data_IF_035889468670
#
_entry.id   IF_035889468670
#
_cell.length_a   1.000
_cell.length_b   1.000
_cell.length_c   1.000
_cell.angle_alpha   90.00
_cell.angle_beta   90.00
_cell.angle_gamma   90.00
#
_symmetry.space_group_name_H-M   'P 1'
#
loop_
_entity.id
_entity.type
_entity.pdbx_description
1 polymer ?
#
# COMPACT_ATOMS: atom_id res chain seq x y z
N UNK A 1 -17.71 -23.49 67.40
CA UNK A 1 -18.80 -22.48 67.21
C UNK A 1 -19.76 -23.34 66.13
N UNK A 2 -20.79 -24.52 66.62
CA UNK A 2 -22.04 -23.80 66.95
C UNK A 2 -22.97 -24.29 65.46
N UNK A 3 -23.24 -25.83 65.67
CA UNK A 3 -24.25 -25.94 64.89
C UNK A 3 -25.94 -25.17 64.65
N UNK A 4 -25.92 -25.08 63.65
CA UNK A 4 -27.15 -24.26 62.94
C UNK A 4 -27.55 -24.73 61.77
N UNK A 5 -28.12 -25.18 62.04
CA UNK A 5 -29.20 -26.16 60.89
C UNK A 5 -29.99 -24.82 59.13
N UNK A 6 -29.14 -24.44 59.17
CA UNK A 6 -29.81 -23.70 57.58
C UNK A 6 -30.29 -25.02 56.94
N UNK A 7 -30.92 -25.59 56.64
CA UNK A 7 -31.52 -26.67 56.08
C UNK A 7 -32.60 -25.93 54.81
N UNK A 8 -32.33 -24.91 54.23
CA UNK A 8 -33.28 -24.75 53.77
C UNK A 8 -32.92 -23.63 52.40
N UNK A 9 -31.57 -24.05 52.03
CA UNK A 9 -31.59 -23.64 50.47
C UNK A 9 -32.77 -23.74 49.46
N UNK A 10 -32.99 -22.47 48.90
CA UNK A 10 -33.95 -22.76 47.78
C UNK A 10 -33.59 -22.64 46.27
N UNK A 11 -33.43 -23.20 45.27
CA UNK A 11 -33.26 -22.87 43.84
C UNK A 11 -34.84 -22.69 43.44
N UNK A 12 -34.75 -21.58 42.60
CA UNK A 12 -35.56 -21.10 41.93
C UNK A 12 -35.86 -21.50 40.49
N UNK A 13 -36.49 -22.05 39.80
CA UNK A 13 -35.84 -22.20 38.46
C UNK A 13 -37.62 -22.54 38.41
N UNK A 14 -38.16 -21.40 36.68
CA UNK A 14 -40.03 -21.34 36.06
C UNK A 14 -40.78 -21.03 37.24
N UNK A 15 -40.71 -20.03 38.03
CA UNK A 15 -41.33 -19.91 39.22
C UNK A 15 -41.70 -20.82 40.14
N UNK A 16 -41.04 -21.94 40.28
CA UNK A 16 -41.24 -23.44 40.95
C UNK A 16 -39.94 -23.14 41.82
N UNK A 17 -39.97 -23.67 42.83
CA UNK A 17 -39.20 -23.18 44.21
C UNK A 17 -38.46 -25.16 44.90
N UNK A 18 -37.62 -25.29 44.25
CA UNK A 18 -36.36 -26.42 44.91
C UNK A 18 -36.25 -26.43 45.83
N UNK A 19 -36.43 -27.24 46.52
CA UNK A 19 -35.87 -27.14 48.08
C UNK A 19 -34.48 -28.30 48.03
N UNK A 20 -33.02 -27.39 48.31
CA UNK A 20 -31.79 -28.40 48.50
C UNK A 20 -30.96 -28.13 49.72
N UNK A 21 -30.42 -29.14 49.65
CA UNK A 21 -29.89 -29.62 51.14
C UNK A 21 -28.49 -28.86 50.43
N UNK A 22 -27.89 -27.81 50.92
CA UNK A 22 -26.69 -27.31 50.50
C UNK A 22 -25.86 -27.60 50.66
N UNK A 23 -25.46 -28.66 51.78
CA UNK A 23 -23.89 -29.41 51.90
C UNK A 23 -23.72 -30.67 51.27
N UNK A 24 -25.18 -31.10 50.88
CA UNK A 24 -24.84 -32.41 49.59
C UNK A 24 -24.66 -31.94 48.54
N UNK A 25 -24.91 -30.95 47.90
CA UNK A 25 -25.27 -29.96 46.64
C UNK A 25 -23.71 -29.20 46.26
N UNK A 26 -23.10 -28.75 47.48
CA UNK A 26 -21.77 -28.39 47.41
C UNK A 26 -20.79 -29.22 46.63
N UNK A 27 -21.23 -30.79 47.72
CA UNK A 27 -20.28 -32.00 47.24
C UNK A 27 -20.05 -32.38 46.08
N UNK A 28 -21.47 -32.17 45.23
CA UNK A 28 -21.39 -32.93 44.08
C UNK A 28 -21.84 -31.71 42.90
N UNK A 29 -21.39 -30.34 42.74
CA UNK A 29 -21.40 -29.35 42.47
C UNK A 29 -20.08 -28.68 42.85
N UNK A 30 -19.00 -28.42 41.90
CA UNK A 30 -18.49 -27.23 42.22
C UNK A 30 -18.25 -25.49 42.02
N UNK A 31 -19.33 -25.73 40.67
CA UNK A 31 -19.79 -23.98 40.69
C UNK A 31 -20.61 -23.95 41.61
N UNK A 32 -21.98 -24.75 42.30
CA UNK A 32 -22.64 -24.31 43.45
C UNK A 32 -21.82 -23.97 44.47
N UNK A 33 -20.92 -24.78 45.11
CA UNK A 33 -20.00 -24.57 46.06
C UNK A 33 -19.63 -22.81 46.06
N UNK A 34 -19.16 -22.12 44.17
CA UNK A 34 -19.27 -20.65 44.86
C UNK A 34 -20.03 -19.79 44.80
N UNK A 35 -21.18 -20.46 44.38
CA UNK A 35 -22.75 -19.46 44.19
C UNK A 35 -23.03 -19.79 45.97
N UNK A 36 -22.82 -20.78 46.19
CA UNK A 36 -23.32 -20.57 47.92
C UNK A 36 -22.36 -20.27 49.12
N UNK A 37 -21.33 -19.96 48.52
CA UNK A 37 -20.20 -18.80 48.96
C UNK A 37 -20.47 -17.15 49.04
N UNK A 38 -21.07 -16.72 47.81
CA UNK A 38 -21.65 -15.84 47.71
C UNK A 38 -22.84 -15.11 48.18
N UNK A 39 -24.09 -15.94 47.84
CA UNK A 39 -25.43 -15.92 48.79
C UNK A 39 -25.94 -17.55 49.30
N UNK A 40 -25.93 -17.05 50.31
CA UNK A 40 -26.10 -18.56 51.12
C UNK A 40 -27.81 -18.57 51.39
N UNK A 41 -28.69 -17.50 50.39
CA UNK A 41 -30.36 -17.77 51.11
C UNK A 41 -30.62 -18.21 49.94
N UNK A 42 -30.48 -18.27 48.34
CA UNK A 42 -31.29 -18.43 47.42
C UNK A 42 -30.46 -18.12 45.90
N UNK A 43 -30.87 -18.97 45.11
CA UNK A 43 -30.02 -18.94 43.98
C UNK A 43 -31.59 -18.86 42.97
N UNK A 44 -31.19 -17.91 41.92
CA UNK A 44 -32.10 -17.73 40.85
C UNK A 44 -31.54 -18.57 39.78
N UNK A 45 -32.19 -19.37 39.21
CA UNK A 45 -31.98 -20.28 37.90
C UNK A 45 -32.40 -19.41 36.97
N UNK A 46 -31.69 -18.30 36.13
CA UNK A 46 -31.73 -17.77 35.05
C UNK A 46 -31.56 -18.38 33.17
N UNK A 47 -31.33 -19.82 33.33
CA UNK A 47 -31.20 -20.54 31.75
C UNK A 47 -32.48 -21.19 31.39
N UNK A 48 -33.31 -20.14 30.83
CA UNK A 48 -34.92 -20.44 29.83
C UNK A 48 -34.63 -21.87 29.01
N UNK A 49 -33.45 -21.59 28.69
CA UNK A 49 -33.18 -22.75 27.41
C UNK A 49 -33.36 -24.65 28.41
N UNK A 50 -33.75 -24.81 29.43
CA UNK A 50 -33.34 -25.80 29.86
C UNK A 50 -35.03 -26.72 29.80
N UNK A 51 -34.84 -27.93 29.68
CA UNK A 51 -36.11 -28.55 29.87
C UNK A 51 -36.15 -29.18 31.46
N UNK A 52 -37.44 -28.08 31.91
CA UNK A 52 -37.77 -28.86 33.06
C UNK A 52 -37.64 -30.24 34.03
N UNK A 53 -37.78 -30.94 32.83
CA UNK A 53 -37.32 -32.04 33.45
C UNK A 53 -35.89 -33.25 33.41
N UNK A 54 -35.15 -31.98 32.83
CA UNK A 54 -33.61 -32.25 32.63
C UNK A 54 -33.32 -31.74 33.70
N UNK A 55 -33.86 -30.14 34.09
CA UNK A 55 -33.46 -29.49 35.69
C UNK A 55 -33.49 -30.51 36.52
N UNK A 56 -34.98 -30.96 36.77
CA UNK A 56 -35.35 -31.86 37.80
C UNK A 56 -34.56 -32.97 38.22
N UNK A 57 -33.96 -33.71 37.30
CA UNK A 57 -32.68 -34.59 37.29
C UNK A 57 -32.03 -34.65 37.69
N UNK A 58 -31.27 -33.68 37.19
CA UNK A 58 -30.20 -32.45 38.10
C UNK A 58 -29.84 -32.39 39.46
N UNK A 59 -31.29 -31.25 39.88
CA UNK A 59 -31.42 -31.30 41.17
C UNK A 59 -31.18 -32.62 42.02
N UNK A 60 -32.08 -33.67 41.37
CA UNK A 60 -32.38 -34.79 42.08
C UNK A 60 -31.05 -35.62 42.14
N UNK A 61 -30.04 -35.57 40.91
CA UNK A 61 -28.85 -36.28 41.02
C UNK A 61 -27.45 -35.67 42.24
N UNK A 62 -28.09 -34.15 42.38
CA UNK A 62 -27.05 -33.76 42.92
C UNK A 62 -27.21 -33.74 44.45
N UNK A 63 -28.32 -34.43 44.80
CA UNK A 63 -29.20 -34.87 45.89
C UNK A 63 -28.93 -36.26 46.22
N UNK A 64 -28.47 -36.89 45.72
CA UNK A 64 -28.15 -38.73 45.83
C UNK A 64 -29.35 -39.32 45.81
N UNK A 65 -30.75 -38.54 44.72
CA UNK A 65 -31.93 -39.22 44.57
C UNK A 65 -31.97 -39.98 43.30
N UNK A 66 -32.44 -40.93 43.05
CA UNK A 66 -32.93 -41.75 42.05
C UNK A 66 -33.50 -40.86 41.24
N UNK A 67 -33.39 -40.88 39.50
CA UNK A 67 -34.04 -40.29 38.49
C UNK A 67 -33.58 -41.20 37.63
N UNK A 68 -34.74 -40.46 36.38
CA UNK A 68 -34.97 -40.96 35.30
C UNK A 68 -34.59 -40.34 34.84
N UNK A 69 -34.06 -40.40 32.98
CA UNK A 69 -34.05 -39.26 31.49
C UNK A 69 -34.52 -40.28 30.40
N UNK A 70 -35.27 -39.31 30.03
CA UNK A 70 -35.40 -39.56 28.74
C UNK A 70 -34.20 -39.95 27.36
N UNK A 71 -33.70 -40.71 27.07
CA UNK A 71 -32.25 -40.84 26.28
C UNK A 71 -32.10 -39.50 25.79
N UNK A 72 -33.23 -39.22 24.59
CA UNK A 72 -33.03 -38.42 23.82
C UNK A 72 -32.51 -37.20 24.80
N UNK A 73 -32.91 -36.82 26.00
CA UNK A 73 -32.40 -35.47 26.65
C UNK A 73 -31.52 -35.83 27.79
N UNK A 74 -30.78 -36.93 27.73
CA UNK A 74 -29.26 -37.16 28.19
C UNK A 74 -28.35 -36.10 27.36
N UNK A 75 -28.10 -35.60 26.48
CA UNK A 75 -26.78 -34.65 25.77
C UNK A 75 -27.66 -33.37 26.69
N UNK A 76 -28.55 -33.10 26.60
CA UNK A 76 -29.43 -31.55 27.94
C UNK A 76 -28.10 -31.83 28.60
N UNK A 77 -28.67 -32.68 29.86
CA UNK A 77 -28.32 -33.34 31.00
C UNK A 77 -26.73 -33.48 31.21
N UNK A 78 -26.12 -33.64 30.18
CA UNK A 78 -24.64 -34.15 30.21
C UNK A 78 -24.32 -31.98 29.65
N UNK A 79 -24.76 -31.76 29.02
CA UNK A 79 -24.52 -30.28 29.39
C UNK A 79 -24.51 -29.72 30.65
N UNK A 80 -25.78 -30.24 30.92
CA UNK A 80 -26.04 -29.01 32.58
C UNK A 80 -25.10 -29.78 33.34
N UNK A 81 -24.49 -30.97 33.58
CA UNK A 81 -23.83 -31.44 34.09
C UNK A 81 -22.10 -30.39 34.70
N UNK A 82 -22.15 -30.81 33.08
CA UNK A 82 -20.86 -29.56 32.53
C UNK A 82 -20.33 -28.28 33.78
N UNK A 83 -21.58 -27.93 32.55
CA UNK A 83 -21.67 -26.23 32.94
C UNK A 83 -22.14 -25.70 34.20
N UNK A 84 -22.21 -26.88 35.18
CA UNK A 84 -22.65 -26.79 36.68
C UNK A 84 -21.08 -28.01 37.49
N UNK A 85 -19.83 -28.27 36.69
CA UNK A 85 -18.96 -29.09 37.01
C UNK A 85 -19.41 -30.17 38.35
N UNK A 86 -20.05 -31.10 37.73
CA UNK A 86 -21.20 -32.59 38.45
C UNK A 86 -19.90 -33.63 38.44
N UNK A 87 -19.09 -34.08 38.38
CA UNK A 87 -18.20 -35.32 37.65
C UNK A 87 -19.54 -36.67 37.50
N UNK A 88 -20.16 -37.01 38.90
CA UNK A 88 -20.91 -37.84 39.15
C UNK A 88 -21.58 -38.44 37.75
N UNK A 89 -22.88 -36.86 37.46
CA UNK A 89 -23.44 -36.87 36.87
C UNK A 89 -22.95 -36.49 35.11
N UNK A 90 -21.72 -36.21 35.10
CA UNK A 90 -20.94 -35.85 33.87
C UNK A 90 -21.41 -37.39 33.26
N UNK A 91 -20.30 -38.41 33.82
CA UNK A 91 -20.27 -39.88 34.00
C UNK A 91 -21.25 -40.62 33.84
N UNK A 92 -22.54 -40.20 34.51
CA UNK A 92 -23.67 -41.17 34.16
C UNK A 92 -24.21 -40.79 32.83
N UNK A 93 -24.79 -39.39 32.30
CA UNK A 93 -24.95 -39.20 31.40
C UNK A 93 -24.30 -39.26 30.28
N UNK A 94 -22.69 -39.40 29.81
CA UNK A 94 -22.00 -39.99 29.18
C UNK A 94 -22.29 -41.54 28.83
N UNK A 95 -22.24 -41.88 29.82
CA UNK A 95 -22.63 -43.68 29.93
C UNK A 95 -23.94 -43.88 29.55
N UNK A 96 -24.67 -42.98 29.80
CA UNK A 96 -26.86 -43.46 28.91
C UNK A 96 -26.53 -42.40 27.27
N UNK A 97 -25.77 -41.84 26.94
CA UNK A 97 -25.55 -41.31 25.60
C UNK A 97 -24.56 -41.84 24.90
N UNK A 98 -23.43 -42.73 25.31
CA UNK A 98 -23.30 -43.84 24.98
C UNK A 98 -23.46 -45.37 24.47
N UNK A 99 -24.22 -45.94 25.55
CA UNK A 99 -25.28 -46.85 24.99
C UNK A 99 -26.29 -46.56 24.26
N UNK A 100 -26.81 -45.44 24.06
CA UNK A 100 -27.85 -45.45 23.09
C UNK A 100 -27.09 -44.56 21.94
N UNK A 101 -26.02 -44.40 21.20
CA UNK A 101 -25.41 -43.92 19.81
C UNK A 101 -25.46 -42.43 19.74
N UNK A 102 -25.44 -41.61 21.26
CA UNK A 102 -25.92 -40.44 20.87
C UNK A 102 -24.07 -39.72 20.88
N UNK A 103 -23.85 -38.84 19.87
CA UNK A 103 -22.51 -38.50 20.36
C UNK A 103 -22.38 -37.55 21.59
N UNK A 104 -21.29 -37.94 22.37
CA UNK A 104 -20.85 -37.71 23.33
C UNK A 104 -19.54 -36.33 23.04
N UNK A 105 -20.58 -35.52 23.33
CA UNK A 105 -19.18 -34.39 22.82
C UNK A 105 -18.10 -34.37 24.09
N UNK A 106 -16.91 -34.02 23.59
CA UNK A 106 -15.90 -33.51 24.76
C UNK A 106 -15.98 -32.36 25.40
N UNK A 107 -15.22 -32.63 26.67
CA UNK A 107 -15.46 -31.51 27.73
C UNK A 107 -14.96 -29.81 27.19
N UNK A 108 -13.93 -30.12 25.77
CA UNK A 108 -13.83 -29.32 25.12
C UNK A 108 -14.06 -29.63 23.84
N UNK A 109 -15.27 -28.61 23.86
CA UNK A 109 -15.65 -28.63 22.48
C UNK A 109 -15.15 -26.99 21.06
N UNK A 110 -14.18 -27.62 21.02
CA UNK A 110 -13.33 -26.46 19.85
C UNK A 110 -14.35 -26.05 18.86
N UNK A 111 -14.93 -26.78 18.14
CA UNK A 111 -15.59 -26.42 16.74
C UNK A 111 -17.20 -25.28 17.54
N UNK A 112 -17.38 -25.95 18.59
CA UNK A 112 -18.54 -25.45 19.32
C UNK A 112 -18.47 -24.01 20.00
N UNK A 113 -17.64 -23.98 20.50
CA UNK A 113 -16.97 -22.99 21.36
C UNK A 113 -16.35 -21.50 20.12
N UNK A 114 -15.28 -22.46 18.66
CA UNK A 114 -15.29 -21.25 17.89
C UNK A 114 -16.92 -20.91 17.27
N UNK A 115 -17.62 -21.67 17.05
CA UNK A 115 -18.95 -20.54 16.31
C UNK A 115 -19.48 -20.12 17.59
N UNK A 116 -19.20 -20.09 18.55
CA UNK A 116 -20.02 -19.55 19.41
C UNK A 116 -19.46 -17.89 19.35
N UNK A 117 -18.12 -18.08 19.54
CA UNK A 117 -17.44 -17.06 19.54
C UNK A 117 -16.90 -15.97 18.45
N UNK A 118 -17.35 -16.92 17.11
CA UNK A 118 -17.79 -16.00 15.78
C UNK A 118 -18.91 -15.65 15.40
N UNK A 119 -19.80 -16.16 16.39
CA UNK A 119 -21.29 -15.20 16.10
C UNK A 119 -21.25 -14.29 17.52
N UNK A 120 -19.95 -14.11 18.24
CA UNK A 120 -19.76 -12.80 18.74
C UNK A 120 -18.89 -11.98 18.42
N UNK A 121 -18.07 -12.49 17.16
CA UNK A 121 -17.00 -11.73 16.84
C UNK A 121 -15.55 -11.45 17.72
N UNK A 122 -15.86 -12.75 18.37
CA UNK A 122 -14.49 -12.64 19.56
C UNK A 122 -13.51 -13.84 19.14
N UNK A 123 -13.46 -14.26 17.97
CA UNK A 123 -12.80 -15.22 17.71
C UNK A 123 -11.35 -15.11 17.34
N UNK A 124 -10.28 -15.57 17.60
CA UNK A 124 -8.99 -15.74 17.79
C UNK A 124 -8.01 -17.09 17.26
N UNK A 125 -6.88 -16.54 16.95
CA UNK A 125 -6.21 -17.66 15.82
C UNK A 125 -6.19 -18.44 16.47
N UNK A 126 -5.73 -18.58 18.10
CA UNK A 126 -5.79 -19.59 19.12
C UNK A 126 -7.10 -20.54 19.15
N UNK A 127 -8.20 -20.26 19.08
CA UNK A 127 -9.64 -20.86 18.82
C UNK A 127 -9.31 -21.73 17.60
N UNK A 128 -8.82 -20.90 16.41
CA UNK A 128 -8.72 -21.60 14.73
C UNK A 128 -7.61 -22.94 15.05
N UNK A 129 -6.51 -23.00 16.01
CA UNK A 129 -5.80 -23.25 15.97
C UNK A 129 -6.82 -24.90 16.96
N UNK A 130 -7.14 -24.56 17.77
CA UNK A 130 -7.85 -25.65 18.90
C UNK A 130 -8.86 -26.53 17.65
N UNK A 131 -9.62 -25.68 17.25
CA UNK A 131 -10.74 -26.12 16.08
C UNK A 131 -9.80 -27.10 14.82
N UNK A 132 -8.57 -26.95 14.15
CA UNK A 132 -7.52 -27.29 13.89
C UNK A 132 -7.01 -28.87 13.86
N UNK A 133 -6.60 -28.79 15.81
CA UNK A 133 -6.31 -30.00 16.47
C UNK A 133 -7.15 -31.33 16.30
N UNK A 134 -8.57 -30.99 16.53
CA UNK A 134 -9.65 -31.62 16.34
C UNK A 134 -10.45 -31.91 14.82
N UNK A 135 -9.58 -31.36 13.78
CA UNK A 135 -10.57 -31.30 12.64
C UNK A 135 -10.43 -32.73 12.29
N UNK A 136 -9.46 -33.27 11.93
CA UNK A 136 -9.34 -34.50 12.04
C UNK A 136 -11.00 -36.16 12.30
N UNK A 137 -10.75 -35.53 13.45
CA UNK A 137 -11.23 -36.37 14.15
C UNK A 137 -13.03 -36.26 14.32
N UNK A 138 -13.16 -34.88 13.70
CA UNK A 138 -14.96 -34.29 13.74
C UNK A 138 -15.33 -33.99 12.43
N UNK A 139 -14.44 -34.99 11.22
CA UNK A 139 -14.84 -34.79 9.44
C UNK A 139 -16.10 -35.05 9.52
N UNK A 140 -17.02 -35.98 10.10
CA UNK A 140 -18.24 -36.45 10.37
C UNK A 140 -19.22 -35.60 10.80
N UNK A 141 -18.85 -34.44 11.72
CA UNK A 141 -19.88 -33.32 11.89
C UNK A 141 -20.63 -32.63 11.22
N UNK A 142 -21.73 -32.54 11.05
CA UNK A 142 -22.35 -31.77 10.59
C UNK A 142 -22.46 -30.31 10.72
N UNK A 143 -22.18 -30.16 11.79
CA UNK A 143 -21.75 -28.41 12.52
C UNK A 143 -20.68 -27.59 11.41
N UNK A 144 -19.55 -28.56 10.96
CA UNK A 144 -18.50 -28.18 10.19
C UNK A 144 -18.61 -27.73 8.88
N UNK A 145 -19.76 -28.27 8.22
CA UNK A 145 -20.75 -28.03 6.76
C UNK A 145 -21.65 -26.40 7.35
N UNK A 146 -21.60 -26.14 8.62
CA UNK A 146 -22.27 -24.65 8.72
C UNK A 146 -21.59 -23.57 8.66
N UNK A 147 -20.04 -24.17 9.11
CA UNK A 147 -19.26 -22.39 8.89
C UNK A 147 -19.18 -22.07 7.77
N UNK A 148 -18.71 -20.43 7.41
CA UNK A 148 -18.77 -19.48 6.54
C UNK A 148 -17.08 -20.42 5.77
N UNK A 149 -17.11 -20.25 4.54
CA UNK A 149 -16.01 -20.44 3.85
C UNK A 149 -14.47 -20.52 4.49
N UNK A 150 -14.32 -18.99 4.43
CA UNK A 150 -13.29 -18.45 5.22
C UNK A 150 -12.36 -19.26 6.65
N UNK A 151 -13.00 -19.21 7.35
CA UNK A 151 -13.29 -19.76 9.20
C UNK A 151 -13.24 -21.39 8.77
N UNK A 152 -13.78 -21.81 7.52
CA UNK A 152 -13.40 -23.08 7.55
C UNK A 152 -11.87 -23.29 6.66
N UNK A 153 -11.73 -22.68 5.79
CA UNK A 153 -10.50 -22.44 5.05
C UNK A 153 -9.28 -22.70 6.49
N UNK A 154 -9.22 -21.45 7.07
CA UNK A 154 -8.59 -21.50 8.03
C UNK A 154 -8.49 -22.39 9.43
N UNK A 155 -9.33 -23.40 9.49
CA UNK A 155 -9.44 -24.71 10.38
C UNK A 155 -8.21 -25.60 9.46
N UNK A 156 -8.72 -25.56 8.20
CA UNK A 156 -8.11 -26.50 6.91
C UNK A 156 -6.76 -26.20 7.54
N UNK A 157 -6.04 -24.80 6.95
CA UNK A 157 -4.70 -24.29 6.83
C UNK A 157 -3.72 -24.96 8.31
N UNK A 158 -4.44 -24.67 9.71
CA UNK A 158 -3.89 -25.48 10.73
C UNK A 158 -4.31 -26.95 10.94
N UNK A 159 -4.90 -27.77 10.52
CA UNK A 159 -5.05 -29.14 10.72
C UNK A 159 -3.70 -29.31 9.31
N UNK A 160 -3.67 -28.98 8.13
CA UNK A 160 -2.77 -29.45 7.29
C UNK A 160 -1.09 -29.62 7.79
N UNK A 161 -0.96 -28.59 8.90
CA UNK A 161 0.34 -28.50 9.81
C UNK A 161 0.71 -29.54 10.52
N UNK A 162 -0.63 -30.37 10.77
CA UNK A 162 -0.40 -31.48 12.03
C UNK A 162 -0.33 -32.85 11.14
N UNK A 163 0.67 -33.65 12.08
CA UNK A 163 1.04 -35.12 11.66
C UNK A 163 -0.66 -35.58 11.60
N UNK A 164 -1.41 -35.79 12.00
CA UNK A 164 -2.12 -36.77 11.85
C UNK A 164 -3.47 -36.43 10.43
N UNK A 165 -2.97 -35.19 9.76
CA UNK A 165 -4.24 -34.88 8.50
C UNK A 165 -3.82 -36.16 7.04
N UNK A 166 -4.79 -36.28 7.02
CA UNK A 166 -5.41 -37.54 6.11
C UNK A 166 -5.76 -36.74 5.33
N UNK A 167 -5.10 -36.75 3.94
CA UNK A 167 -5.51 -36.02 3.22
C UNK A 167 -6.82 -36.86 1.84
N UNK A 168 -6.87 -38.34 2.23
CA UNK A 168 -8.04 -39.38 1.36
C UNK A 168 -9.45 -38.68 2.01
N UNK A 169 -9.34 -38.69 3.45
CA UNK A 169 -10.33 -38.36 4.21
C UNK A 169 -10.54 -36.70 3.98
N UNK A 170 -9.76 -36.29 3.85
CA UNK A 170 -9.85 -34.39 3.91
C UNK A 170 -10.72 -34.67 2.20
N UNK A 171 -10.15 -35.10 1.21
CA UNK A 171 -10.74 -35.18 -0.28
C UNK A 171 -12.30 -35.78 0.18
N UNK A 172 -12.15 -36.82 0.51
CA UNK A 172 -13.74 -37.30 1.04
C UNK A 172 -14.55 -36.34 1.60
N UNK A 173 -14.11 -35.51 2.15
CA UNK A 173 -15.05 -34.64 2.90
C UNK A 173 -15.41 -33.16 1.93
N UNK A 174 -14.24 -32.86 1.16
CA UNK A 174 -14.69 -31.43 0.38
C UNK A 174 -15.61 -32.31 -0.71
N UNK A 175 -15.56 -33.22 -1.30
CA UNK A 175 -16.37 -34.15 -1.91
C UNK A 175 -17.90 -33.90 -1.58
N UNK A 176 -18.10 -34.55 -0.34
CA UNK A 176 -19.25 -34.21 0.43
C UNK A 176 -19.98 -33.09 1.10
N UNK A 177 -19.02 -32.09 0.81
CA UNK A 177 -18.95 -30.27 1.32
C UNK A 177 -19.45 -29.80 -0.22
N UNK A 178 -19.20 -30.23 -1.32
CA UNK A 178 -19.22 -29.92 -2.97
C UNK A 178 -21.12 -30.51 -2.75
N UNK A 179 -21.53 -31.25 -2.38
CA UNK A 179 -23.10 -31.31 -2.58
C UNK A 179 -24.11 -30.72 -1.75
N UNK A 180 -23.65 -30.14 -0.57
CA UNK A 180 -24.15 -29.37 0.30
C UNK A 180 -23.95 -27.78 0.07
N UNK A 181 -23.04 -27.41 -0.04
CA UNK A 181 -22.13 -25.92 -0.08
C UNK A 181 -21.24 -25.51 -1.35
N UNK A 182 -21.18 -25.77 -2.72
CA UNK A 182 -20.47 -25.61 -3.56
C UNK A 182 -19.30 -24.78 -3.35
N UNK A 183 -19.45 -23.25 -2.73
CA UNK A 183 -18.56 -22.11 -2.75
C UNK A 183 -17.85 -22.57 -1.36
N UNK A 184 -18.13 -23.44 -0.27
CA UNK A 184 -17.16 -23.59 0.76
C UNK A 184 -16.47 -24.92 0.02
N UNK A 185 -16.70 -25.59 -0.71
CA UNK A 185 -15.72 -26.63 -1.54
C UNK A 185 -15.02 -26.47 -2.48
N UNK A 186 -15.44 -25.25 -3.00
CA UNK A 186 -14.46 -24.40 -4.05
C UNK A 186 -13.19 -23.98 -3.55
N UNK A 187 -12.94 -23.15 -2.19
CA UNK A 187 -12.14 -22.37 -1.49
C UNK A 187 -11.00 -23.74 -0.75
N UNK A 188 -11.83 -24.91 -0.31
CA UNK A 188 -11.05 -26.11 0.13
C UNK A 188 -10.12 -26.29 -0.76
N UNK A 189 -10.82 -26.74 -2.41
CA UNK A 189 -10.06 -27.26 -3.02
C UNK A 189 -8.79 -26.91 -3.39
N UNK A 190 -8.57 -25.86 -3.05
CA UNK A 190 -7.51 -25.17 -3.35
C UNK A 190 -5.79 -25.67 -2.37
N UNK A 191 -6.43 -26.41 -1.30
CA UNK A 191 -5.52 -27.71 -0.54
C UNK A 191 -5.96 -28.89 -0.55
N UNK A 192 -6.28 -29.23 -2.07
CA UNK A 192 -6.67 -30.63 -2.16
C UNK A 192 -5.38 -31.13 -3.00
N UNK A 193 -5.36 -32.63 -2.81
CA UNK A 193 -4.32 -33.23 -3.16
C UNK A 193 -5.12 -33.76 -4.56
N UNK A 194 -4.70 -33.44 -5.32
CA UNK A 194 -5.76 -33.77 -6.76
C UNK A 194 -5.12 -35.43 -7.09
N UNK A 195 -3.87 -35.35 -6.68
CA UNK A 195 -3.40 -36.97 -6.97
C UNK A 195 -4.06 -38.70 -6.36
N UNK A 196 -4.75 -37.82 -5.08
CA UNK A 196 -5.46 -38.53 -4.31
C UNK A 196 -7.14 -38.85 -4.88
N UNK A 197 -7.71 -37.95 -5.85
CA UNK A 197 -9.14 -37.91 -5.81
C UNK A 197 -9.36 -38.85 -7.61
N UNK A 198 -10.24 -38.69 -7.75
CA UNK A 198 -10.54 -39.65 -9.01
C UNK A 198 -11.03 -38.79 -10.02
N UNK A 199 -10.08 -39.22 -11.43
CA UNK A 199 -10.79 -38.34 -12.33
C UNK A 199 -11.99 -37.61 -12.67
N UNK A 200 -12.62 -38.62 -12.27
CA UNK A 200 -14.38 -38.29 -12.61
C UNK A 200 -14.65 -37.03 -11.25
N UNK A 201 -14.38 -36.95 -10.16
CA UNK A 201 -14.17 -36.17 -8.96
C UNK A 201 -13.65 -34.79 -9.85
N UNK A 202 -12.75 -34.72 -10.06
CA UNK A 202 -12.05 -33.60 -10.78
C UNK A 202 -12.40 -33.19 -11.29
N UNK A 203 -12.62 -33.74 -12.42
CA UNK A 203 -14.03 -32.87 -13.58
C UNK A 203 -14.94 -32.74 -13.15
N UNK A 204 -15.94 -33.19 -12.65
CA UNK A 204 -16.90 -32.69 -11.74
C UNK A 204 -16.65 -31.80 -11.23
N UNK A 205 -15.56 -31.37 -10.44
CA UNK A 205 -15.17 -30.02 -9.45
C UNK A 205 -14.97 -28.88 -10.29
N UNK A 206 -14.24 -29.41 -11.72
CA UNK A 206 -13.47 -28.39 -12.33
C UNK A 206 -14.59 -27.84 -13.54
N UNK A 207 -15.57 -28.37 -13.63
CA UNK A 207 -16.61 -27.89 -14.65
C UNK A 207 -17.98 -27.42 -13.87
N UNK A 208 -17.82 -27.43 -11.88
CA UNK A 208 -18.42 -26.15 -11.37
C UNK A 208 -18.46 -24.99 -12.36
N UNK A 209 -19.57 -24.26 -11.82
CA UNK A 209 -19.98 -22.76 -12.46
C UNK A 209 -19.18 -22.23 -11.37
N UNK A 210 -19.08 -22.45 -10.61
CA UNK A 210 -18.56 -21.67 -9.47
C UNK A 210 -17.18 -21.56 -9.08
N UNK A 211 -16.20 -22.72 -9.55
CA UNK A 211 -14.94 -23.34 -9.40
C UNK A 211 -14.30 -22.36 -11.11
N UNK A 212 -15.16 -21.98 -11.73
CA UNK A 212 -14.44 -21.41 -13.13
C UNK A 212 -14.90 -19.64 -12.69
N UNK A 213 -15.54 -19.29 -11.75
CA UNK A 213 -15.72 -18.09 -11.42
C UNK A 213 -14.63 -17.55 -10.36
N UNK A 214 -14.52 -18.82 -9.89
CA UNK A 214 -13.38 -17.98 -8.50
C UNK A 214 -11.97 -18.07 -9.62
N UNK A 215 -11.63 -19.23 -10.15
CA UNK A 215 -10.74 -19.16 -11.15
C UNK A 215 -10.31 -17.73 -12.34
N UNK A 216 -11.41 -17.51 -12.21
CA UNK A 216 -11.45 -16.13 -13.53
C UNK A 216 -11.22 -15.23 -12.49
N UNK A 217 -11.54 -14.85 -10.98
CA UNK A 217 -11.21 -14.00 -10.01
C UNK A 217 -9.56 -13.87 -9.65
N UNK A 218 -9.27 -15.36 -9.30
CA UNK A 218 -7.85 -15.32 -9.23
C UNK A 218 -6.93 -15.02 -10.77
N UNK A 219 -7.08 -15.70 -11.95
CA UNK A 219 -6.14 -14.74 -12.96
C UNK A 219 -6.66 -13.75 -12.66
N UNK A 220 -7.88 -12.52 -12.54
CA UNK A 220 -7.72 -11.05 -12.52
C UNK A 220 -6.53 -10.86 -11.28
N UNK A 221 -6.74 -11.55 -10.39
CA UNK A 221 -6.61 -10.76 -8.94
C UNK A 221 -5.03 -11.13 -9.76
N UNK A 222 -3.82 -12.04 -10.14
CA UNK A 222 -2.72 -12.07 -10.07
C UNK A 222 -2.66 -11.33 -11.17
N UNK A 223 -3.10 -11.16 -12.49
CA UNK A 223 -3.36 -10.00 -13.47
C UNK A 223 -2.90 -8.38 -13.41
N UNK A 224 -4.17 -8.19 -12.11
CA UNK A 224 -3.66 -6.98 -11.42
C UNK A 224 -2.71 -6.77 -10.68
N UNK A 225 -2.35 -7.56 -9.72
CA UNK A 225 -0.99 -7.98 -9.02
C UNK A 225 0.06 -7.84 -9.84
N UNK A 226 -0.01 -8.65 -10.64
CA UNK A 226 1.74 -8.47 -11.94
C UNK A 226 1.51 -7.06 -12.57
N UNK A 227 0.21 -6.53 -13.14
CA UNK A 227 0.76 -4.77 -13.41
C UNK A 227 0.89 -4.07 -12.64
N UNK A 228 0.35 -4.00 -11.14
CA UNK A 228 0.59 -3.36 -9.98
C UNK A 228 2.30 -3.83 -10.02
N UNK A 229 2.78 -4.85 -9.92
CA UNK A 229 4.35 -5.00 -10.07
C UNK A 229 4.95 -4.26 -11.31
N UNK A 230 4.54 -4.72 -12.38
CA UNK A 230 5.32 -3.43 -13.38
C UNK A 230 5.48 -2.24 -13.16
N UNK A 231 3.87 -1.45 -13.05
CA UNK A 231 3.69 -0.14 -13.17
C UNK A 231 4.60 0.32 -11.67
N UNK A 232 4.92 -0.52 -10.64
CA UNK A 232 5.80 0.15 -9.50
C UNK A 232 7.24 0.09 -9.92
N UNK A 233 7.61 -1.02 -10.94
CA UNK A 233 9.13 -0.87 -11.11
C UNK A 233 9.55 -0.09 -12.15
N UNK A 234 8.49 0.20 -12.87
CA UNK A 234 8.44 1.55 -14.12
C UNK A 234 8.38 2.74 -13.41
N UNK A 235 7.58 3.18 -12.18
CA UNK A 235 7.93 4.47 -11.01
C UNK A 235 8.80 4.23 -10.66
N UNK A 236 9.72 3.15 -10.49
CA UNK A 236 11.08 3.18 -9.53
C UNK A 236 11.89 3.68 -10.97
N UNK A 237 12.04 3.09 -12.01
CA UNK A 237 13.00 3.15 -13.36
C UNK A 237 12.75 4.96 -13.34
N UNK A 238 11.48 5.35 -13.56
CA UNK A 238 10.84 6.87 -13.77
C UNK A 238 11.97 7.70 -12.72
N UNK A 239 11.35 7.57 -11.42
CA UNK A 239 12.23 8.27 -10.26
C UNK A 239 13.90 8.12 -10.60
N UNK A 240 14.36 7.17 -10.71
CA UNK A 240 15.55 6.98 -10.97
C UNK A 240 16.20 8.12 -12.34
N UNK A 241 15.70 7.67 -12.85
CA UNK A 241 16.02 8.73 -14.50
C UNK A 241 15.90 10.48 -13.71
N UNK A 242 14.38 10.42 -13.03
CA UNK A 242 14.58 12.15 -12.71
C UNK A 242 15.62 12.17 -11.59
N UNK A 243 15.90 11.39 -10.77
CA UNK A 243 17.42 11.66 -10.03
C UNK A 243 18.53 12.14 -10.48
N UNK A 244 18.68 11.71 -11.94
CA UNK A 244 19.86 11.48 -12.49
C UNK A 244 19.95 12.90 -13.41
N UNK A 245 19.05 12.96 -13.72
CA UNK A 245 18.73 14.58 -14.50
C UNK A 245 18.63 15.68 -13.30
N UNK A 246 17.93 15.22 -12.44
CA UNK A 246 18.19 16.28 -11.37
C UNK A 246 19.58 16.30 -11.18
N UNK A 247 20.77 15.23 -10.85
CA UNK A 247 21.87 15.78 -10.42
C UNK A 247 22.92 16.40 -11.76
N UNK A 248 22.50 15.91 -13.14
CA UNK A 248 22.46 16.39 -14.21
C UNK A 248 22.55 18.35 -14.16
N UNK A 249 21.66 18.50 -14.07
CA UNK A 249 21.10 19.75 -13.44
C UNK A 249 21.55 20.45 -12.83
N UNK A 250 21.76 19.78 -11.70
CA UNK A 250 22.89 20.46 -10.75
C UNK A 250 24.21 20.61 -10.49
N UNK A 251 24.79 19.89 -11.65
CA UNK A 251 26.32 20.32 -11.83
C UNK A 251 26.41 21.44 -12.92
N UNK A 252 25.45 21.21 -13.85
CA UNK A 252 25.18 22.26 -15.28
C UNK A 252 24.80 23.23 -14.43
N UNK A 253 24.44 23.45 -12.72
CA UNK A 253 24.51 24.56 -12.03
C UNK A 253 25.00 25.84 -11.53
N UNK A 254 25.80 24.57 -10.92
CA UNK A 254 27.48 24.63 -10.50
C UNK A 254 28.46 25.14 -11.36
N UNK A 255 28.46 24.39 -12.64
CA UNK A 255 29.44 24.99 -13.43
C UNK A 255 28.74 26.12 -14.22
N UNK A 256 27.95 25.98 -14.69
CA UNK A 256 27.18 27.67 -14.88
C UNK A 256 27.55 29.28 -13.56
N UNK A 257 27.52 28.75 -12.19
CA UNK A 257 27.53 29.74 -11.21
C UNK A 257 28.99 29.83 -11.25
N UNK A 258 30.04 28.70 -11.33
CA UNK A 258 31.46 28.49 -11.58
C UNK A 258 32.17 29.76 -12.45
N UNK A 259 31.36 29.53 -13.79
CA UNK A 259 31.98 30.69 -14.79
C UNK A 259 31.53 32.03 -14.94
N UNK A 260 30.27 31.82 -14.24
CA UNK A 260 29.68 33.59 -13.72
C UNK A 260 30.79 34.17 -12.87
N UNK A 261 31.22 33.33 -11.61
CA UNK A 261 32.05 33.68 -10.47
C UNK A 261 33.21 33.95 -11.24
N UNK A 262 33.81 33.36 -12.28
CA UNK A 262 35.01 33.34 -13.06
C UNK A 262 34.88 34.95 -13.47
N UNK A 263 33.93 35.33 -14.38
CA UNK A 263 33.55 36.12 -15.09
C UNK A 263 33.29 37.55 -14.40
N UNK A 264 33.02 37.45 -13.29
CA UNK A 264 32.82 38.30 -12.49
C UNK A 264 34.03 38.74 -11.39
N UNK A 265 34.49 37.91 -11.41
CA UNK A 265 36.08 37.73 -10.56
C UNK A 265 36.91 38.87 -12.12
N UNK A 266 36.89 38.70 -12.94
CA UNK A 266 37.68 38.82 -14.11
C UNK A 266 37.38 40.42 -14.68
N UNK A 267 36.02 40.57 -14.12
CA UNK A 267 35.54 42.17 -14.50
C UNK A 267 36.17 42.69 -13.60
N UNK A 268 35.84 42.27 -11.84
CA UNK A 268 36.38 42.87 -10.66
C UNK A 268 37.79 43.53 -10.70
N UNK A 269 38.93 42.39 -11.45
CA UNK A 269 39.98 42.38 -11.98
C UNK A 269 40.53 43.99 -12.39
N UNK A 270 39.50 43.71 -13.52
CA UNK A 270 40.11 44.79 -14.30
C UNK A 270 39.85 46.38 -14.04
N UNK A 271 37.95 46.57 -13.16
CA UNK A 271 37.48 47.53 -12.48
C UNK A 271 39.14 47.84 -11.50
N UNK A 272 39.42 47.21 -10.65
CA UNK A 272 40.83 47.43 -9.89
C UNK A 272 41.55 48.17 -10.49
N UNK A 273 42.36 47.38 -11.57
CA UNK A 273 43.48 47.78 -12.46
C UNK A 273 43.02 49.27 -12.51
N UNK A 274 41.76 49.57 -13.24
CA UNK A 274 41.51 51.21 -13.74
C UNK A 274 41.30 51.73 -12.60
N UNK A 275 40.62 51.52 -11.51
CA UNK A 275 40.78 52.02 -10.57
C UNK A 275 42.20 52.75 -9.76
N UNK A 276 43.07 51.57 -9.68
CA UNK A 276 44.49 51.43 -9.47
C UNK A 276 45.58 52.49 -10.36
N UNK A 277 44.63 52.74 -11.53
CA UNK A 277 45.33 53.38 -12.74
C UNK A 277 45.29 55.12 -12.61
N UNK A 278 44.06 55.18 -12.05
CA UNK A 278 43.46 56.61 -11.48
C UNK A 278 43.96 57.20 -10.12
N UNK A 279 44.07 55.99 -9.22
CA UNK A 279 44.83 56.16 -7.83
C UNK A 279 46.18 56.83 -8.27
N UNK A 280 46.93 55.92 -9.00
CA UNK A 280 48.42 56.15 -9.42
C UNK A 280 48.41 57.75 -10.20
N UNK A 281 47.79 58.19 -11.26
CA UNK A 281 47.05 59.14 -12.26
C UNK A 281 47.13 60.20 -11.06
N UNK A 282 46.33 60.81 -9.89
CA UNK A 282 45.89 61.21 -8.83
C UNK A 282 47.14 61.43 -8.36
N UNK A 283 47.71 60.42 -7.88
CA UNK A 283 49.54 60.34 -6.81
C UNK A 283 50.14 60.99 -7.57
N UNK A 284 50.41 60.92 -8.95
CA UNK A 284 51.58 61.66 -9.75
C UNK A 284 50.60 63.23 -10.13
N UNK A 285 49.72 63.14 -10.28
CA UNK A 285 49.29 65.09 -9.97
C UNK A 285 49.23 65.47 -8.28
N UNK A 286 48.87 65.18 -7.43
CA UNK A 286 49.13 65.61 -6.44
C UNK A 286 50.83 65.90 -5.66
N UNK A 287 51.68 64.58 -6.45
CA UNK A 287 53.03 64.64 -6.21
C UNK A 287 53.80 66.01 -7.34
N UNK A 288 53.02 66.51 -8.15
CA UNK A 288 53.61 67.61 -9.11
C UNK A 288 52.69 68.96 -8.79
N UNK A 289 51.84 69.09 -7.78
CA UNK A 289 50.96 69.89 -6.75
C UNK A 289 52.04 70.71 -5.80
N UNK A 290 52.21 69.24 -5.43
CA UNK A 290 53.51 69.44 -3.95
C UNK A 290 54.73 70.27 -4.34
N UNK A 291 55.03 69.84 -6.00
CA UNK A 291 56.60 70.10 -6.18
C UNK A 291 56.33 71.52 -6.92
N UNK A 292 54.95 71.46 -7.11
CA UNK A 292 54.66 73.05 -7.35
C UNK A 292 54.97 74.20 -6.13
N UNK A 293 53.71 73.74 -5.21
CA UNK A 293 54.47 74.05 -4.01
C UNK A 293 55.27 74.36 -3.16
N UNK A 294 56.04 73.40 -3.44
CA UNK A 294 57.91 73.52 -3.12
C UNK A 294 58.28 74.19 -3.33
N UNK A 295 58.15 74.20 -4.79
CA UNK A 295 58.52 75.63 -5.77
C UNK A 295 58.16 76.74 -5.71
N UNK A 296 56.69 76.76 -5.32
CA UNK A 296 56.66 78.67 -4.55
C UNK A 296 57.43 78.63 -3.71
N UNK A 297 56.80 77.41 -2.34
CA UNK A 297 57.50 78.01 -0.87
C UNK A 297 59.40 78.73 -1.01
N UNK A 298 59.72 77.73 -2.12
CA UNK A 298 61.35 77.78 -2.52
C UNK A 298 61.14 79.13 -2.94
N UNK A 299 60.71 79.47 -3.80
CA UNK A 299 60.45 81.09 -4.13
C UNK A 299 59.77 81.79 -3.03
N UNK A 300 59.36 81.41 -2.46
CA UNK A 300 59.04 82.10 -1.39
C UNK A 300 60.21 82.20 -0.11
N UNK A 301 60.58 81.59 0.20
CA UNK A 301 62.07 81.34 1.21
C UNK A 301 63.57 82.19 0.73
N UNK A 302 63.58 81.94 -1.07
CA UNK A 302 64.75 82.67 -1.33
C UNK A 302 64.34 83.72 -2.46
N UNK A 303 63.11 84.35 -2.56
CA UNK A 303 62.70 85.37 -2.86
C UNK A 303 62.81 86.95 -1.79
N UNK A 304 62.39 88.23 -2.30
CA UNK A 304 62.31 89.15 -1.50
C UNK A 304 61.61 89.02 -0.20
N UNK A 305 60.41 87.87 0.18
CA UNK A 305 60.11 87.60 1.14
C UNK A 305 60.15 86.79 2.30
N UNK A 306 61.48 86.74 1.94
CA UNK A 306 62.32 86.04 3.44
C UNK A 306 62.44 87.11 4.96
N UNK A 307 62.20 86.94 5.84
CA UNK A 307 61.63 86.14 6.71
C UNK A 307 61.36 87.54 7.71
N UNK A 308 61.12 88.71 7.56
CA UNK A 308 61.17 90.40 7.88
C UNK A 308 60.33 91.26 6.99
N UNK A 309 58.79 90.22 6.46
CA UNK A 309 57.78 90.67 5.62
C UNK A 309 57.10 91.01 6.29
N UNK A 310 56.04 92.08 6.15
CA UNK A 310 54.56 92.21 6.66
C UNK A 310 53.62 91.10 6.51
N UNK A 311 52.21 90.42 7.19
CA UNK A 311 51.00 90.04 6.89
C UNK A 311 50.69 90.52 5.20
N UNK A 312 51.20 89.88 4.14
CA UNK A 312 50.67 90.63 2.85
C UNK A 312 49.07 90.00 2.87
N UNK A 313 48.28 91.11 2.67
CA UNK A 313 46.55 91.31 2.20
C UNK A 313 46.57 89.33 1.06
N UNK A 314 47.52 90.01 0.37
CA UNK A 314 47.58 88.58 -0.56
C UNK A 314 47.30 87.64 -0.74
N UNK A 315 48.35 86.93 0.56
CA UNK A 315 48.05 85.49 0.50
C UNK A 315 46.46 85.18 1.69
N UNK A 316 45.96 86.03 2.41
CA UNK A 316 45.08 86.07 3.13
C UNK A 316 43.87 86.11 1.76
N UNK A 317 44.04 86.44 0.80
CA UNK A 317 43.29 86.60 -0.09
C UNK A 317 43.36 85.25 -1.14
N UNK A 318 44.30 84.38 -1.11
CA UNK A 318 44.51 83.42 -1.93
C UNK A 318 44.33 82.36 -0.99
N UNK A 319 44.38 82.09 0.55
CA UNK A 319 43.71 81.08 1.10
C UNK A 319 42.11 81.38 1.53
N UNK A 320 41.49 82.89 1.53
CA UNK A 320 40.02 82.76 1.48
C UNK A 320 39.85 82.37 0.04
N UNK A 321 40.00 82.56 -1.07
CA UNK A 321 39.97 81.96 -2.46
C UNK A 321 39.81 80.54 -2.69
N UNK A 322 41.06 79.45 -1.95
CA UNK A 322 41.40 78.49 -1.40
C UNK A 322 39.87 77.72 -1.06
N UNK A 323 39.73 78.64 0.23
CA UNK A 323 38.50 78.03 1.21
C UNK A 323 37.59 78.12 0.19
N UNK A 324 36.92 79.19 -0.40
CA UNK A 324 35.93 78.76 -1.36
C UNK A 324 35.73 78.47 -2.36
N UNK A 325 36.72 78.25 -3.22
CA UNK A 325 36.69 76.90 -4.18
C UNK A 325 35.89 75.94 -3.73
N UNK A 326 36.87 75.39 -2.36
CA UNK A 326 36.48 74.13 -1.61
C UNK A 326 34.84 74.38 -0.97
N UNK A 327 34.31 75.31 -0.77
CA UNK A 327 33.11 75.53 0.13
C UNK A 327 32.24 75.22 -1.34
N UNK A 328 32.68 75.79 -2.49
CA UNK A 328 31.85 75.21 -3.80
C UNK A 328 31.76 73.93 -4.48
N UNK A 329 33.36 73.64 -4.32
CA UNK A 329 32.80 72.13 -4.41
C UNK A 329 32.17 71.34 -3.79
N UNK A 330 32.73 71.49 -2.56
CA UNK A 330 31.43 70.97 -1.59
C UNK A 330 30.12 70.66 -1.42
N UNK A 331 29.77 72.07 -2.02
CA UNK A 331 28.27 72.39 -2.06
C UNK A 331 27.25 71.74 -3.46
N UNK A 332 28.98 72.19 -4.74
CA UNK A 332 28.36 71.16 -5.87
C UNK A 332 28.60 69.99 -5.56
N UNK A 333 29.08 69.23 -5.24
CA UNK A 333 28.85 67.38 -4.78
C UNK A 333 27.92 67.58 -4.41
N UNK A 334 27.17 68.31 -2.89
CA UNK A 334 26.28 67.91 -2.27
C UNK A 334 25.05 68.05 -2.90
N UNK A 335 24.86 68.40 -3.58
CA UNK A 335 23.91 69.50 -4.48
C UNK A 335 23.85 68.15 -6.18
N UNK A 336 24.54 67.48 -6.14
CA UNK A 336 24.76 66.47 -7.14
C UNK A 336 24.28 65.23 -6.75
N UNK A 337 24.98 65.16 -4.95
CA UNK A 337 24.75 63.64 -4.47
C UNK A 337 22.57 64.06 -4.29
N UNK A 338 22.51 65.22 -3.67
CA UNK A 338 21.45 65.82 -3.22
C UNK A 338 19.75 65.36 -5.60
N UNK A 339 20.32 65.61 -6.17
CA UNK A 339 19.60 65.61 -6.84
C UNK A 339 19.96 64.47 -7.83
N UNK A 340 20.77 63.35 -7.65
CA UNK A 340 20.99 62.07 -7.60
C UNK A 340 19.96 61.00 -6.69
N UNK A 341 19.96 61.69 -5.79
CA UNK A 341 19.06 61.14 -4.96
C UNK A 341 17.59 61.46 -4.78
N UNK A 342 17.28 62.86 -5.34
CA UNK A 342 15.78 63.15 -5.47
C UNK A 342 15.15 62.32 -7.25
N UNK A 343 16.37 62.20 -7.53
CA UNK A 343 15.94 61.98 -9.06
C UNK A 343 15.69 60.34 -9.24
N UNK A 344 16.52 59.65 -8.50
CA UNK A 344 17.06 58.19 -8.17
C UNK A 344 16.10 57.37 -7.86
N UNK A 345 16.06 58.02 -6.16
CA UNK A 345 15.18 57.16 -5.32
C UNK A 345 13.61 57.27 -5.67
N UNK A 346 12.66 58.33 -5.83
CA UNK A 346 11.33 58.09 -6.07
C UNK A 346 11.59 57.04 -7.52
N UNK A 347 11.99 57.20 -8.69
CA UNK A 347 12.00 55.97 -9.58
C UNK A 347 11.98 54.61 -9.27
N UNK A 348 13.36 54.25 -8.45
CA UNK A 348 13.39 53.11 -7.82
C UNK A 348 11.94 53.03 -6.87
N UNK A 349 11.57 53.66 -6.03
CA UNK A 349 10.50 53.52 -5.57
C UNK A 349 9.50 52.76 -6.20
N UNK A 350 8.88 54.16 -7.30
CA UNK A 350 8.07 53.86 -7.81
C UNK A 350 8.08 52.68 -9.41
N UNK A 351 9.31 52.02 -9.36
CA UNK A 351 9.40 51.02 -9.92
C UNK A 351 9.36 49.37 -9.29
N UNK A 352 9.68 49.62 -7.84
CA UNK A 352 9.24 48.26 -6.82
C UNK A 352 7.86 48.45 -6.68
N UNK A 353 7.29 49.81 -6.48
CA UNK A 353 5.44 49.90 -6.59
C UNK A 353 4.82 49.25 -8.02
N UNK A 354 5.51 49.57 -8.60
CA UNK A 354 5.34 48.64 -10.39
C UNK A 354 4.73 47.43 -9.98
N UNK A 355 6.38 46.81 -9.52
CA UNK A 355 6.75 45.37 -9.31
C UNK A 355 5.55 44.93 -8.25
N UNK A 356 5.42 45.31 -7.56
CA UNK A 356 4.25 44.48 -6.21
C UNK A 356 3.37 44.55 -7.02
N UNK A 357 2.37 45.74 -7.44
CA UNK A 357 1.33 45.20 -8.18
C UNK A 357 1.32 44.76 -9.32
N UNK A 358 2.31 44.77 -10.62
CA UNK A 358 2.19 43.57 -11.49
C UNK A 358 2.33 42.10 -10.61
N UNK A 359 2.87 42.03 -9.43
CA UNK A 359 2.68 40.49 -8.83
C UNK A 359 1.45 40.55 -7.87
N UNK A 360 0.77 41.52 -7.78
CA UNK A 360 -0.67 41.91 -6.87
C UNK A 360 -1.45 41.47 -8.15
N UNK A 361 -1.25 42.00 -8.92
CA UNK A 361 -2.55 41.52 -10.47
C UNK A 361 -2.71 40.40 -10.91
N UNK A 362 -1.01 39.86 -11.00
CA UNK A 362 -0.48 38.25 -11.46
C UNK A 362 -1.18 37.02 -10.71
N UNK A 363 -1.10 37.74 -9.53
CA UNK A 363 -1.49 36.31 -8.17
C UNK A 363 -3.37 36.81 -8.14
N UNK A 364 -3.96 37.94 -7.81
CA UNK A 364 -5.08 37.87 -7.64
C UNK A 364 -6.32 37.99 -8.89
N UNK A 365 -5.35 37.54 -9.96
CA UNK A 365 -6.51 37.57 -11.24
C UNK A 365 -6.95 35.86 -11.63
N UNK A 366 -8.07 35.06 -11.31
CA UNK A 366 -8.55 34.15 -11.17
C UNK A 366 -8.96 33.21 -12.59
N UNK A 367 -8.54 34.58 -13.87
CA UNK A 367 -9.17 34.09 -15.13
C UNK A 367 -7.49 33.54 -16.07
N UNK A 368 -6.79 34.92 -15.48
CA UNK A 368 -5.18 34.40 -15.78
C UNK A 368 -4.64 32.74 -15.24
N UNK A 369 -5.53 32.48 -13.87
CA UNK A 369 -5.03 31.37 -13.50
C UNK A 369 -5.57 30.10 -14.16
N UNK A 370 -7.17 30.17 -14.21
CA UNK A 370 -8.19 29.40 -15.31
C UNK A 370 -7.72 29.55 -16.49
N UNK A 371 -6.61 30.01 -17.04
CA UNK A 371 -6.13 30.04 -18.67
C UNK A 371 -4.78 29.13 -18.85
N UNK A 372 -4.29 29.45 -17.47
CA UNK A 372 -3.06 28.72 -17.73
C UNK A 372 -3.62 26.88 -17.22
N UNK A 373 -4.52 26.65 -16.49
CA UNK A 373 -5.50 25.51 -16.15
C UNK A 373 -5.40 25.21 -17.41
N UNK A 374 -6.10 25.79 -18.22
CA UNK A 374 -6.76 25.11 -19.64
C UNK A 374 -5.84 24.88 -20.95
N UNK A 375 -4.37 25.82 -20.40
CA UNK A 375 -3.17 25.51 -21.48
C UNK A 375 -2.70 24.25 -21.35
N UNK A 376 -2.94 23.36 -19.58
CA UNK A 376 -1.84 23.02 -19.39
C UNK A 376 -2.81 21.05 -19.74
N UNK A 377 -4.33 21.68 -19.42
CA UNK A 377 -5.07 20.59 -20.07
C UNK A 377 -5.00 20.39 -21.30
N UNK A 378 -4.90 21.43 -22.15
CA UNK A 378 -5.15 21.26 -23.54
C UNK A 378 -3.31 20.58 -23.64
N UNK A 379 -2.49 21.02 -23.06
CA UNK A 379 -0.85 20.45 -23.24
C UNK A 379 -1.14 18.99 -22.87
N UNK A 380 -2.05 18.83 -21.85
CA UNK A 380 -2.40 16.45 -21.18
C UNK A 380 -2.99 16.22 -22.48
N UNK A 381 -4.34 16.83 -22.66
CA UNK A 381 -5.02 16.12 -24.12
C UNK A 381 -4.06 16.01 -25.69
N UNK A 382 -3.18 16.71 -25.52
CA UNK A 382 -2.17 16.56 -26.64
C UNK A 382 -1.50 15.19 -26.27
N UNK A 383 -0.61 15.01 -25.16
CA UNK A 383 -0.27 13.52 -24.93
C UNK A 383 -1.57 12.59 -24.58
N UNK A 384 -2.27 13.21 -24.44
CA UNK A 384 -3.05 11.36 -23.86
C UNK A 384 -3.38 11.45 -25.47
N UNK A 385 -3.78 12.10 -26.45
CA UNK A 385 -4.11 11.31 -27.87
C UNK A 385 -3.15 10.88 -28.60
N UNK A 386 -1.28 11.46 -28.32
CA UNK A 386 -0.27 10.96 -28.72
C UNK A 386 -0.04 9.35 -28.19
N UNK A 387 -0.65 9.23 -27.04
CA UNK A 387 -0.43 7.84 -26.34
C UNK A 387 -1.42 6.99 -27.02
N UNK A 388 -2.68 7.23 -26.77
CA UNK A 388 -3.48 6.80 -27.87
C UNK A 388 -3.65 5.96 -29.40
N UNK A 389 -2.66 7.25 -30.55
CA UNK A 389 -1.97 6.79 -31.18
C UNK A 389 -1.13 5.89 -31.08
N UNK A 390 -0.55 5.93 -29.85
CA UNK A 390 0.90 4.55 -29.97
C UNK A 390 0.23 3.39 -29.54
N UNK A 391 -0.56 3.58 -28.54
CA UNK A 391 -1.84 2.02 -28.47
C UNK A 391 -2.58 1.36 -29.89
N UNK A 392 -2.54 2.32 -30.76
CA UNK A 392 -3.72 1.93 -31.98
C UNK A 392 -2.46 1.21 -32.99
N UNK A 393 -1.50 2.20 -32.58
CA UNK A 393 -0.16 0.92 -33.54
C UNK A 393 0.24 0.16 -32.93
N UNK A 394 0.36 -0.13 -31.82
CA UNK A 394 0.61 -1.39 -30.74
C UNK A 394 -0.33 -2.41 -31.12
N UNK A 395 -1.78 -1.85 -31.21
CA UNK A 395 -2.64 -3.27 -31.14
C UNK A 395 -2.76 -3.54 -32.90
N UNK A 396 -2.38 -2.86 -33.77
CA UNK A 396 -2.39 -3.01 -35.39
C UNK A 396 -1.00 -4.05 -35.28
N UNK A 397 0.04 -3.70 -34.53
CA UNK A 397 1.17 -4.62 -34.26
C UNK A 397 1.16 -5.91 -33.85
N UNK A 398 0.35 -5.85 -33.21
CA UNK A 398 -0.10 -7.10 -32.10
C UNK A 398 -1.28 -8.00 -33.33
N UNK A 399 -2.43 -7.60 -34.10
CA UNK A 399 -2.56 -8.00 -34.92
C UNK A 399 -2.16 -9.02 -36.16
N UNK A 400 -0.96 -7.96 -36.52
CA UNK A 400 -0.08 -8.55 -37.66
C UNK A 400 1.02 -9.90 -37.02
N UNK A 401 1.10 -9.87 -35.98
CA UNK A 401 1.72 -10.70 -35.21
C UNK A 401 1.08 -12.14 -35.18
N UNK A 402 0.19 -12.08 -34.90
CA UNK A 402 -1.17 -12.86 -34.40
C UNK A 402 -1.31 -13.46 -35.61
N UNK A 403 -1.37 -12.58 -37.33
CA UNK A 403 -1.83 -12.94 -38.06
C UNK A 403 -0.26 -14.12 -38.97
N UNK A 404 0.90 -13.45 -38.65
CA UNK A 404 2.20 -14.31 -38.77
C UNK A 404 1.88 -15.43 -38.20
N UNK A 405 1.97 -15.09 -36.62
CA UNK A 405 1.95 -16.34 -36.03
C UNK A 405 1.17 -17.63 -36.68
N UNK A 406 -0.39 -17.33 -36.96
CA UNK A 406 -1.09 -18.18 -37.49
C UNK A 406 -1.21 -18.94 -39.20
N UNK A 407 -0.17 -18.10 -39.30
CA UNK A 407 0.18 -18.31 -40.61
C UNK A 407 1.02 -19.37 -40.84
N UNK A 408 2.12 -19.08 -39.85
CA UNK A 408 3.04 -20.25 -39.49
C UNK A 408 2.80 -21.56 -39.11
N UNK A 409 1.49 -21.51 -37.86
CA UNK A 409 0.86 -22.90 -37.67
C UNK A 409 0.60 -23.33 -38.93
N UNK A 410 -0.66 -22.79 -39.58
CA UNK A 410 -1.07 -23.11 -40.99
C UNK A 410 -0.03 -23.92 -41.85
N UNK A 411 0.73 -23.24 -42.02
CA UNK A 411 1.93 -23.83 -42.88
C UNK A 411 2.52 -25.02 -42.41
N UNK A 412 3.07 -24.68 -41.27
CA UNK A 412 3.85 -26.15 -40.44
C UNK A 412 2.92 -26.86 -40.15
N UNK A 413 1.44 -27.09 -40.35
CA UNK A 413 1.06 -28.46 -40.21
C UNK A 413 0.68 -28.59 -41.46
N UNK A 414 0.93 -27.96 -42.13
CA UNK A 414 0.92 -28.65 -44.14
C UNK A 414 2.11 -29.57 -44.42
N UNK A 415 3.06 -28.64 -43.92
CA UNK A 415 4.48 -29.15 -44.06
C UNK A 415 4.70 -30.69 -43.38
N UNK A 416 4.41 -31.04 -41.97
CA UNK A 416 4.07 -32.17 -41.56
C UNK A 416 3.11 -33.11 -41.84
N UNK A 417 1.66 -33.07 -41.92
CA UNK A 417 1.27 -33.95 -43.12
C UNK A 417 1.11 -34.55 -43.96
N UNK A 418 2.47 -34.28 -45.07
CA UNK A 418 3.07 -35.30 -45.86
C UNK A 418 1.82 -35.67 -47.38
N UNK A 419 0.84 -34.19 -47.50
CA UNK A 419 0.15 -34.10 -48.59
C UNK A 419 -1.23 -35.00 -48.67
N UNK A 420 -1.40 -35.43 -47.51
CA UNK A 420 -2.78 -36.53 -47.39
C UNK A 420 -3.87 -36.31 -47.45
N UNK A 421 -4.02 -34.57 -46.96
CA UNK A 421 -5.59 -33.62 -47.39
C UNK A 421 -5.41 -32.65 -47.78
N UNK A 422 -5.67 -32.24 -49.72
CA UNK A 422 -5.15 -31.33 -50.16
C UNK A 422 -6.63 -30.94 -50.71
N UNK A 423 -7.06 -29.01 -50.43
CA UNK A 423 -7.84 -28.61 -51.36
C UNK A 423 -9.35 -27.78 -50.55
N UNK A 424 -8.83 -27.92 -48.61
CA UNK A 424 -9.96 -27.54 -47.67
C UNK A 424 -9.29 -26.31 -47.28
N UNK A 425 -9.89 -24.55 -47.84
CA UNK A 425 -8.96 -23.94 -47.01
C UNK A 425 -8.39 -23.66 -45.86
N UNK A 426 -7.23 -23.96 -45.60
CA UNK A 426 -6.58 -24.45 -44.63
C UNK A 426 -6.70 -22.94 -43.73
N UNK A 427 -6.91 -21.74 -44.18
CA UNK A 427 -6.58 -20.59 -43.23
C UNK A 427 -8.34 -20.58 -42.86
N UNK A 428 -9.43 -21.34 -42.98
CA UNK A 428 -11.09 -21.42 -42.67
C UNK A 428 -10.85 -21.76 -41.17
N UNK A 429 -9.89 -22.63 -40.63
CA UNK A 429 -9.95 -22.61 -39.16
C UNK A 429 -9.73 -21.13 -38.37
N UNK A 430 -9.19 -19.90 -38.69
CA UNK A 430 -9.20 -18.49 -38.32
C UNK A 430 -10.15 -18.15 -38.94
N UNK A 431 -10.84 -17.28 -37.87
CA UNK A 431 -12.54 -16.53 -37.70
C UNK A 431 -11.45 -15.14 -38.68
N UNK A 432 -9.85 -14.97 -38.87
CA UNK A 432 -9.77 -13.93 -39.59
C UNK A 432 -9.15 -14.33 -41.17
N UNK A 433 -9.80 -15.39 -41.67
CA UNK A 433 -8.92 -16.32 -42.99
C UNK A 433 -8.36 -15.62 -44.04
N UNK A 434 -8.77 -14.22 -44.30
CA UNK A 434 -8.28 -13.46 -45.03
C UNK A 434 -6.92 -12.86 -45.09
N UNK A 435 -6.88 -12.19 -43.96
CA UNK A 435 -5.56 -11.58 -43.27
C UNK A 435 -4.55 -12.78 -42.98
N UNK A 436 -5.17 -13.78 -42.16
CA UNK A 436 -3.82 -14.97 -42.41
C UNK A 436 -3.32 -15.20 -43.63
N UNK A 437 -4.23 -15.00 -44.77
CA UNK A 437 -3.51 -15.67 -46.30
C UNK A 437 -2.46 -14.33 -46.49
N UNK A 438 -2.64 -12.70 -46.41
CA UNK A 438 -1.97 -11.86 -46.56
C UNK A 438 -0.48 -12.43 -45.96
N UNK A 439 -0.33 -12.42 -44.51
CA UNK A 439 0.54 -12.61 -43.78
C UNK A 439 1.47 -13.89 -44.49
N UNK A 440 0.36 -14.99 -44.91
CA UNK A 440 1.31 -15.98 -45.49
C UNK A 440 2.60 -15.94 -46.42
N UNK A 441 1.43 -14.96 -47.32
CA UNK A 441 2.72 -14.88 -48.17
C UNK A 441 4.02 -13.92 -47.86
N UNK A 442 4.22 -13.25 -46.52
CA UNK A 442 4.87 -12.30 -45.85
C UNK A 442 6.08 -13.39 -45.54
N UNK A 443 5.29 -14.66 -45.04
CA UNK A 443 6.41 -15.54 -44.49
C UNK A 443 7.04 -16.16 -45.67
N UNK A 444 5.96 -16.45 -46.89
CA UNK A 444 7.00 -17.19 -47.62
C UNK A 444 7.91 -16.44 -48.24
N UNK A 445 8.18 -14.55 -48.38
CA UNK A 445 9.06 -14.21 -48.95
C UNK A 445 10.64 -14.15 -47.47
N UNK A 446 10.25 -13.85 -46.72
CA UNK A 446 11.15 -14.39 -45.36
C UNK A 446 11.78 -15.94 -45.89
N UNK A 447 11.01 -16.70 -45.76
CA UNK A 447 11.41 -18.48 -45.86
C UNK A 447 12.18 -17.97 -47.37
N UNK A 448 12.00 -17.70 -47.97
CA UNK A 448 12.74 -17.56 -49.57
C UNK A 448 13.96 -16.80 -49.28
N UNK A 449 14.17 -15.55 -48.18
CA UNK A 449 14.90 -14.96 -48.29
C UNK A 449 16.39 -15.48 -47.48
N UNK A 450 15.68 -16.40 -46.18
CA UNK A 450 16.30 -17.49 -45.29
C UNK A 450 17.25 -18.31 -46.31
N UNK A 451 15.96 -19.14 -46.90
CA UNK A 451 16.69 -20.02 -48.09
C UNK A 451 17.95 -19.55 -48.77
N UNK A 452 18.07 -18.68 -49.40
CA UNK A 452 18.96 -17.80 -50.02
C UNK A 452 19.95 -17.19 -49.57
N UNK A 453 20.26 -17.59 -48.52
CA UNK A 453 21.15 -17.03 -47.07
C UNK A 453 21.73 -18.30 -46.18
N UNK A 454 20.75 -19.52 -46.52
CA UNK A 454 21.46 -20.26 -44.79
C UNK A 454 22.27 -21.69 -45.99
N UNK A 455 23.69 -21.51 -45.24
CA UNK A 455 24.40 -22.47 -46.19
C UNK A 455 24.51 -23.69 -46.18
N UNK A 456 23.42 -24.40 -45.21
CA UNK A 456 22.63 -25.83 -45.14
C UNK A 456 22.34 -26.40 -46.53
N UNK A 457 21.45 -25.34 -46.73
CA UNK A 457 20.22 -25.82 -48.39
C UNK A 457 21.08 -25.79 -49.43
N UNK A 458 22.63 -24.95 -49.48
CA UNK A 458 22.98 -24.53 -51.08
C UNK A 458 23.40 -26.29 -51.71
N UNK A 459 24.15 -26.76 -50.62
CA UNK A 459 24.90 -28.46 -50.89
C UNK A 459 23.59 -29.66 -51.50
N UNK A 460 22.47 -29.21 -51.33
CA UNK A 460 21.85 -30.80 -52.18
C UNK A 460 20.92 -30.35 -53.35
N UNK A 461 21.67 -30.38 -54.40
CA UNK A 461 21.13 -30.27 -55.50
C UNK A 461 21.43 -32.35 -56.17
#
# INVERSE_FOLDING_TARGET
MSSSSNKNYSIIYDNKKYRVDPLIFCKMSEKFKTIYEQNPEKYKFENDEIDQEVFVAFISSCQLKTFQINPKKAQALLKLAREWEAPSLESYATTVCRENGYPVYPRVDPIGDLKIKQDRNEDCGEDYKRAGAVFMDSLDDDRLMEFDPEPLFRIVAYAEKLPNFDEQKYADFVMKLRERRMDAAVLLSLRLNFTKITEEDTDALFQSPEMRQQSIGFFVAYSLSQTRHKTQELINETTAKCMDQLHEFGNDMLDANGSLKKALQKDHEKNMKLLNQEIDANADELNRLVREFTRTADILVEGPLSPNGFADPALKRIEDDAQERLNNLYNHIREEIGKNHDEKHPKMRDDVDRVEQDWENEYNDPEATQKRMEDMLNELEGVASKYRGEIDQIDKDLDHIRGSINAKIARDYVRTDKGSRVEANIYSIFDEADFVKEESSAIEDIDARLDKQCPLKIGKK
#
